data_IF_127602859423
#
_entry.id   IF_127602859423
#
_cell.length_a   1.000
_cell.length_b   1.000
_cell.length_c   1.000
_cell.angle_alpha   90.00
_cell.angle_beta   90.00
_cell.angle_gamma   90.00
#
_symmetry.space_group_name_H-M   'P 1'
#
loop_
_entity.id
_entity.type
_entity.pdbx_description
1 polymer ?
#
# COMPACT_ATOMS: atom_id res chain seq x y z
N UNK A 1 -11.31 4.50 9.89
CA UNK A 1 -10.16 3.85 10.43
C UNK A 1 -9.73 5.24 10.51
N UNK A 2 -10.18 5.59 11.77
CA UNK A 2 -9.57 7.16 12.29
C UNK A 2 -8.84 7.30 13.08
N UNK A 3 -7.88 6.07 13.36
CA UNK A 3 -7.06 6.29 14.05
C UNK A 3 -6.10 6.17 13.45
N UNK A 4 -6.07 5.37 12.02
CA UNK A 4 -4.50 5.16 11.56
C UNK A 4 -3.95 6.75 10.83
N UNK A 5 -2.94 6.94 10.47
CA UNK A 5 -2.27 7.95 10.03
C UNK A 5 -0.99 7.76 9.32
N UNK A 6 -0.53 8.36 8.20
CA UNK A 6 0.30 8.59 7.46
C UNK A 6 1.77 8.33 7.90
N UNK A 7 2.40 7.33 8.06
CA UNK A 7 3.69 7.23 8.43
C UNK A 7 5.10 7.01 8.08
N UNK A 8 6.35 7.47 8.61
CA UNK A 8 7.24 8.01 7.69
C UNK A 8 8.41 7.00 8.80
N UNK A 9 9.53 6.16 8.02
CA UNK A 9 10.33 5.66 8.46
C UNK A 9 11.73 5.73 7.52
N UNK A 10 13.07 5.58 7.74
CA UNK A 10 14.05 5.21 7.12
C UNK A 10 14.30 3.94 6.66
N UNK A 11 15.14 3.43 5.62
CA UNK A 11 14.58 2.32 5.06
C UNK A 11 15.50 1.27 6.07
N UNK A 12 15.96 1.61 6.59
CA UNK A 12 17.05 1.18 7.97
C UNK A 12 15.59 0.55 9.30
N UNK A 13 15.42 2.21 9.26
CA UNK A 13 14.25 1.60 10.62
C UNK A 13 12.95 0.74 9.86
N UNK A 14 12.88 0.92 8.53
CA UNK A 14 11.98 -0.01 7.99
C UNK A 14 12.24 -1.51 7.97
N UNK A 15 13.34 -1.94 7.84
CA UNK A 15 14.06 -3.46 8.35
C UNK A 15 13.84 -3.73 9.42
N UNK A 16 14.21 -2.80 10.23
CA UNK A 16 13.94 -3.26 11.70
C UNK A 16 12.91 -3.62 12.02
N UNK A 17 11.71 -2.75 11.96
CA UNK A 17 10.07 -3.29 12.35
C UNK A 17 10.35 -4.24 11.22
N UNK A 18 10.05 -4.38 10.22
CA UNK A 18 9.75 -5.55 9.47
C UNK A 18 10.36 -6.77 10.15
N UNK A 19 11.62 -6.71 10.43
CA UNK A 19 11.85 -7.95 11.47
C UNK A 19 11.22 -8.38 12.62
N UNK A 20 11.04 -7.18 13.49
CA UNK A 20 11.00 -7.09 14.45
C UNK A 20 9.29 -7.37 15.22
N UNK A 21 8.43 -6.67 13.88
CA UNK A 21 6.92 -7.24 14.23
C UNK A 21 6.55 -8.34 14.16
N UNK A 22 5.97 -9.31 15.21
CA UNK A 22 5.84 -10.23 15.47
C UNK A 22 4.18 -10.67 14.43
N UNK A 23 3.34 -10.28 14.04
CA UNK A 23 2.29 -10.53 13.56
C UNK A 23 2.39 -10.31 11.88
N UNK A 24 2.14 -10.94 11.09
CA UNK A 24 1.76 -10.71 9.83
C UNK A 24 0.52 -11.18 8.85
N UNK A 25 0.01 -10.60 8.42
CA UNK A 25 -1.22 -10.35 7.38
C UNK A 25 -0.69 -10.97 6.08
N UNK A 26 -1.14 -11.65 5.06
CA UNK A 26 -1.60 -11.38 3.63
C UNK A 26 -2.50 -11.63 3.50
N UNK A 27 -2.08 -10.51 2.45
CA UNK A 27 -3.92 -9.76 1.39
C UNK A 27 -3.33 -10.38 -0.34
N UNK A 28 -4.03 -11.25 -1.03
CA UNK A 28 -4.16 -11.02 -2.67
C UNK A 28 -4.59 -9.71 -2.99
N UNK A 29 -3.75 -10.04 -3.76
CA UNK A 29 -4.17 -8.21 -5.35
C UNK A 29 -4.78 -9.21 -5.80
N UNK A 30 -5.77 -9.10 -6.25
CA UNK A 30 -7.06 -9.23 -7.38
C UNK A 30 -7.74 -7.44 -7.71
N UNK A 31 -7.48 -6.98 -8.94
CA UNK A 31 -8.05 -5.45 -9.23
C UNK A 31 -8.12 -5.39 -11.12
N UNK A 32 -9.48 -4.96 -11.01
CA UNK A 32 -9.63 -4.57 -12.08
C UNK A 32 -8.93 -2.71 -12.43
N UNK A 33 -7.94 -2.39 -11.57
CA UNK A 33 -7.19 -1.13 -12.34
C UNK A 33 -5.93 -1.87 -12.92
N UNK A 34 -5.62 -1.30 -14.22
CA UNK A 34 -4.43 -1.43 -15.10
C UNK A 34 -3.29 -0.80 -14.50
N UNK A 35 -3.57 0.14 -14.06
CA UNK A 35 -1.99 0.93 -13.90
C UNK A 35 -1.34 0.82 -12.36
N UNK A 36 -0.31 0.16 -12.51
CA UNK A 36 0.62 0.03 -11.50
C UNK A 36 0.82 1.02 -10.14
N UNK A 37 0.87 2.29 -11.29
CA UNK A 37 1.27 3.41 -9.81
C UNK A 37 0.00 3.78 -8.93
N UNK A 38 -1.14 4.21 -9.97
CA UNK A 38 -2.32 4.12 -9.88
C UNK A 38 -2.55 3.42 -8.65
N UNK A 39 -2.66 2.13 -9.02
CA UNK A 39 -3.21 0.58 -7.41
C UNK A 39 -2.27 0.94 -6.32
N UNK A 40 -0.82 1.64 -6.30
CA UNK A 40 -0.23 2.30 -5.20
C UNK A 40 -0.93 3.78 -4.38
N UNK A 41 -1.07 4.19 -5.31
CA UNK A 41 -1.62 5.43 -4.76
C UNK A 41 -3.29 5.44 -4.48
N UNK A 42 -4.37 4.64 -4.96
CA UNK A 42 -5.29 4.17 -4.53
C UNK A 42 -5.20 3.50 -3.04
N UNK A 43 -4.33 2.57 -3.15
CA UNK A 43 -3.80 2.10 -1.50
C UNK A 43 -3.51 3.00 -0.54
N UNK A 44 -2.76 3.79 -0.69
CA UNK A 44 -2.60 4.87 0.20
C UNK A 44 -3.57 5.50 0.43
N UNK A 45 -4.55 6.09 -0.33
CA UNK A 45 -5.72 6.70 -0.14
C UNK A 45 -6.56 6.21 0.67
N UNK A 46 -6.89 5.22 0.52
CA UNK A 46 -7.91 3.96 0.98
C UNK A 46 -7.40 3.72 2.48
N UNK A 47 -6.14 3.31 2.46
CA UNK A 47 -5.68 2.72 3.97
C UNK A 47 -4.80 3.83 4.78
N UNK A 48 -4.80 5.08 4.25
CA UNK A 48 -4.17 6.04 4.62
C UNK A 48 -2.51 6.08 4.92
N UNK A 49 -2.07 4.86 4.47
CA UNK A 49 -0.36 4.64 4.72
C UNK A 49 0.39 5.34 3.55
N UNK A 50 1.52 5.91 4.15
CA UNK A 50 2.16 6.60 3.65
C UNK A 50 3.04 5.61 2.36
N UNK A 51 3.39 5.20 1.05
CA UNK A 51 4.03 5.16 0.55
C UNK A 51 5.36 5.70 0.48
N UNK A 52 6.51 4.80 0.93
CA UNK A 52 7.93 5.00 1.43
C UNK A 52 9.00 4.79 0.12
N UNK A 53 8.46 3.76 -0.60
CA UNK A 53 8.99 3.86 -1.92
C UNK A 53 9.33 5.10 -2.95
N UNK A 54 11.00 5.36 -3.27
CA UNK A 54 10.64 6.75 -4.11
C UNK A 54 10.22 6.59 -5.46
N UNK A 55 10.26 7.73 -6.16
CA UNK A 55 9.75 7.83 -7.26
C UNK A 55 10.43 6.59 -8.53
N UNK A 56 11.84 7.35 -7.98
CA UNK A 56 12.73 6.93 -8.64
C UNK A 56 13.09 5.48 -9.07
N UNK A 57 12.33 4.49 -7.81
CA UNK A 57 12.75 3.20 -7.33
C UNK A 57 11.10 2.77 -8.02
N UNK A 58 10.46 3.32 -8.22
CA UNK A 58 9.69 3.13 -8.87
C UNK A 58 9.45 3.12 -10.49
N UNK A 59 10.24 3.61 -11.04
CA UNK A 59 10.61 4.03 -12.50
C UNK A 59 11.09 2.86 -13.39
N UNK A 60 10.58 2.80 -14.78
CA UNK A 60 11.08 1.15 -15.47
C UNK A 60 9.19 0.93 -15.79
N UNK A 61 8.80 0.12 -17.07
CA UNK A 61 7.91 -0.85 -17.10
C UNK A 61 8.26 -1.69 -17.59
N UNK A 62 8.53 -2.67 -16.02
CA UNK A 62 8.59 -4.07 -16.45
C UNK A 62 6.96 -5.07 -16.58
N UNK A 63 6.33 -4.21 -16.16
CA UNK A 63 5.07 -4.78 -15.76
C UNK A 63 4.56 -5.74 -14.30
N UNK A 64 5.87 -5.24 -13.59
CA UNK A 64 5.87 -5.57 -11.99
C UNK A 64 6.18 -4.26 -11.23
N UNK A 65 5.85 -4.27 -10.01
CA UNK A 65 6.26 -3.50 -9.15
C UNK A 65 6.46 -3.84 -7.43
N UNK A 66 7.52 -3.41 -6.61
CA UNK A 66 8.16 -3.75 -5.24
C UNK A 66 7.26 -2.45 -5.06
N UNK A 67 6.58 -2.22 -3.61
CA UNK A 67 6.65 -0.71 -2.76
C UNK A 67 6.47 -1.21 -1.36
N UNK A 68 7.02 -0.23 -0.35
CA UNK A 68 6.60 -0.23 0.78
C UNK A 68 6.16 0.92 1.26
N UNK A 69 5.06 0.59 2.16
CA UNK A 69 4.33 1.71 3.30
C UNK A 69 4.16 1.40 4.92
N UNK A 70 4.20 2.87 5.42
CA UNK A 70 3.97 2.76 7.03
C UNK A 70 2.71 3.80 7.26
N UNK A 71 2.49 3.02 8.19
CA UNK A 71 1.21 4.23 8.81
C UNK A 71 1.69 3.79 10.53
N UNK A 72 1.22 5.38 11.09
CA UNK A 72 1.26 5.18 13.14
C UNK A 72 -0.21 5.13 13.09
N UNK A 73 -0.45 4.49 14.10
CA UNK A 73 -1.73 4.58 15.10
C UNK A 73 -1.57 5.92 15.88
N UNK A 74 -2.87 6.09 16.38
CA UNK A 74 -3.03 7.35 17.38
C UNK A 74 -2.80 6.90 18.61
N UNK A 75 -2.71 5.67 18.90
CA UNK A 75 -2.29 4.71 20.01
C UNK A 75 -0.62 4.41 19.97
N UNK A 76 0.25 4.90 19.32
CA UNK A 76 1.04 4.94 19.08
C UNK A 76 2.20 3.50 18.87
N UNK A 77 1.38 2.85 18.22
CA UNK A 77 1.61 1.69 17.15
C UNK A 77 1.99 1.71 15.45
N UNK A 78 2.80 1.22 15.61
CA UNK A 78 3.34 1.09 13.87
C UNK A 78 2.66 0.18 13.33
N UNK A 79 2.85 0.50 11.68
CA UNK A 79 2.35 -0.78 10.66
C UNK A 79 3.35 -0.34 9.43
N UNK A 80 3.58 -1.37 9.09
CA UNK A 80 4.46 -1.66 7.85
C UNK A 80 3.44 -2.18 6.46
N UNK A 81 3.98 -1.96 5.58
CA UNK A 81 3.16 -2.94 4.29
C UNK A 81 4.24 -3.19 3.12
N UNK A 82 4.27 -4.41 2.75
CA UNK A 82 5.30 -4.68 1.37
C UNK A 82 4.93 -5.04 0.56
N UNK A 83 3.98 -4.32 -0.77
CA UNK A 83 3.36 -4.62 -1.65
C UNK A 83 3.88 -5.46 -2.93
N UNK A 84 3.76 -6.41 -3.52
CA UNK A 84 4.42 -6.89 -4.57
C UNK A 84 3.03 -6.99 -5.77
N UNK A 85 3.38 -6.52 -6.95
CA UNK A 85 2.28 -6.54 -7.28
C UNK A 85 2.99 -6.74 -9.17
N UNK A 86 2.30 -7.47 -10.16
CA UNK A 86 2.38 -7.27 -10.98
C UNK A 86 0.84 -7.55 -12.44
N UNK A 87 1.12 -6.87 -13.47
CA UNK A 87 0.42 -7.28 -14.94
C UNK A 87 -0.11 -8.77 -14.73
N UNK A 88 -1.34 -9.03 -14.90
CA UNK A 88 -2.07 -10.50 -15.32
C UNK A 88 -0.93 -11.09 -16.48
N UNK A 89 -0.98 -10.49 -17.62
CA UNK A 89 -0.83 -10.59 -18.90
C UNK A 89 0.29 -9.75 -19.03
N UNK A 90 1.92 -10.50 -18.97
CA UNK A 90 2.71 -9.13 -19.31
C UNK A 90 2.95 -8.47 -20.90
N UNK A 91 1.88 -9.49 -21.53
CA UNK A 91 2.33 -8.61 -22.88
C UNK A 91 0.87 -7.74 -23.45
N UNK A 92 -0.43 -7.86 -22.06
CA UNK A 92 -1.52 -6.86 -22.50
C UNK A 92 -1.13 -5.70 -21.33
N UNK A 93 -0.87 -4.68 -21.83
CA UNK A 93 -1.08 -3.40 -20.91
C UNK A 93 -2.22 -3.08 -20.16
N UNK A 94 -3.56 -3.31 -20.74
CA UNK A 94 -4.52 -3.39 -20.46
C UNK A 94 -5.11 -4.44 -19.19
N UNK A 95 -4.27 -5.48 -19.18
CA UNK A 95 -4.24 -6.77 -18.31
C UNK A 95 -4.65 -6.07 -16.95
N UNK A 96 -5.47 -6.68 -15.95
CA UNK A 96 -5.67 -6.78 -14.87
C UNK A 96 -4.56 -6.83 -13.87
N UNK A 97 -4.44 -6.12 -12.39
CA UNK A 97 -3.41 -6.55 -11.61
C UNK A 97 -3.41 -7.39 -10.33
N UNK A 98 -2.10 -8.40 -10.75
CA UNK A 98 -2.47 -9.49 -9.47
C UNK A 98 -1.50 -9.18 -8.43
N UNK A 99 -1.54 -9.83 -7.39
CA UNK A 99 -0.16 -10.00 -6.70
C UNK A 99 -0.47 -10.08 -4.97
N UNK A 100 0.20 -9.29 -4.49
CA UNK A 100 0.06 -9.93 -3.08
C UNK A 100 0.50 -8.30 -2.11
N UNK A 101 -0.07 -8.37 -0.89
CA UNK A 101 0.49 -7.36 0.20
C UNK A 101 0.88 -7.83 1.66
N UNK A 102 1.93 -8.02 1.88
CA UNK A 102 2.22 -8.81 3.09
C UNK A 102 2.27 -7.62 4.50
N UNK A 103 1.27 -7.27 5.28
CA UNK A 103 1.07 -6.61 6.52
C UNK A 103 1.70 -6.41 7.83
N UNK A 104 2.48 -6.18 8.42
CA UNK A 104 3.53 -6.18 9.54
C UNK A 104 2.81 -5.44 10.38
N UNK A 105 2.58 -5.63 11.97
CA UNK A 105 2.53 -4.93 13.52
C UNK A 105 2.69 -5.38 14.45
N UNK A 106 3.02 -4.60 15.24
CA UNK A 106 3.26 -5.04 16.71
C UNK A 106 1.91 -5.85 17.02
N UNK A 107 0.79 -5.45 16.83
CA UNK A 107 -0.36 -6.52 17.58
C UNK A 107 -1.19 -6.64 16.19
N UNK A 108 -1.97 -8.12 16.57
CA UNK A 108 -2.73 -8.72 15.72
C UNK A 108 -3.93 -7.77 15.27
N UNK A 109 -4.60 -7.30 15.98
CA UNK A 109 -5.88 -6.49 15.64
C UNK A 109 -5.95 -5.63 14.66
N UNK A 110 -4.23 -4.91 14.44
CA UNK A 110 -3.74 -3.95 13.50
C UNK A 110 -3.39 -4.60 11.98
N UNK A 111 -2.59 -5.56 12.44
CA UNK A 111 -2.15 -6.26 11.32
C UNK A 111 -4.21 -7.27 10.56
N UNK A 112 -4.52 -7.39 10.64
CA UNK A 112 -5.91 -8.05 10.21
C UNK A 112 -6.92 -6.91 10.04
N UNK A 113 -6.99 -5.87 10.95
CA UNK A 113 -7.64 -4.84 10.95
C UNK A 113 -7.58 -3.67 9.10
N UNK A 114 -5.96 -3.64 9.02
CA UNK A 114 -5.13 -2.90 7.99
C UNK A 114 -5.66 -4.09 6.77
N UNK A 115 -5.68 -5.11 6.70
CA UNK A 115 -5.83 -6.18 5.91
C UNK A 115 -7.29 -6.43 5.10
N UNK A 116 -8.15 -6.00 6.47
CA UNK A 116 -9.87 -6.16 5.60
C UNK A 116 -10.10 -5.06 4.91
N UNK A 117 -9.19 -3.30 5.55
CA UNK A 117 -9.81 -1.77 4.65
C UNK A 117 -9.15 -2.29 3.24
N UNK A 118 -7.79 -3.24 2.90
CA UNK A 118 -7.31 -2.87 1.77
C UNK A 118 -8.23 -4.16 1.07
N UNK A 119 -8.90 -5.72 1.79
CA UNK A 119 -9.98 -6.28 0.53
C UNK A 119 -10.76 -5.37 0.44
N UNK A 120 -11.32 -4.84 1.10
CA UNK A 120 -12.11 -3.36 0.63
C UNK A 120 -11.75 -2.62 -0.17
N UNK A 121 -10.89 -2.13 -0.46
CA UNK A 121 -10.59 -1.12 -1.13
C UNK A 121 -10.42 -1.70 -2.28
N UNK A 122 -9.46 -3.01 -2.50
CA UNK A 122 -9.83 -4.02 -4.01
C UNK A 122 -11.19 -3.63 -4.53
N UNK A 123 -12.11 -3.95 -3.73
CA UNK A 123 -13.62 -4.04 -4.50
C UNK A 123 -14.11 -3.06 -4.92
N UNK A 124 -13.58 -1.77 -4.83
CA UNK A 124 -13.60 -0.30 -5.10
C UNK A 124 -13.56 0.37 -6.94
N UNK A 125 -13.95 0.12 -8.05
CA UNK A 125 -13.64 -0.30 -9.22
C UNK A 125 -13.22 1.83 -9.41
N UNK A 126 -13.80 2.69 -8.61
CA UNK A 126 -13.01 3.99 -8.89
C UNK A 126 -11.59 4.45 -8.29
N UNK A 127 -10.67 4.65 -9.31
CA UNK A 127 -9.61 5.80 -8.59
C UNK A 127 -10.42 6.76 -7.93
N UNK A 128 -9.04 7.20 -6.99
CA UNK A 128 -9.78 8.61 -6.06
C UNK A 128 -9.05 10.06 -6.72
N UNK A 129 -10.69 10.58 -7.08
CA UNK A 129 -9.95 11.88 -8.01
C UNK A 129 -9.53 12.82 -7.00
N UNK A 130 -8.25 13.45 -7.00
CA UNK A 130 -7.64 14.20 -6.60
C UNK A 130 -8.32 15.39 -6.15
N UNK A 131 -8.82 15.76 -5.12
CA UNK A 131 -9.41 17.33 -5.43
C UNK A 131 -8.43 17.89 -5.43
N UNK A 132 -7.88 19.15 -5.92
CA UNK A 132 -7.05 20.05 -6.38
C UNK A 132 -7.75 21.03 -5.01
N UNK A 133 -7.30 20.73 -3.95
CA UNK A 133 -6.45 22.28 -3.25
C UNK A 133 -6.36 23.07 -4.22
N UNK A 134 -6.69 24.24 -3.86
CA UNK A 134 -6.04 25.29 -4.88
C UNK A 134 -5.26 25.81 -3.74
N UNK A 135 -4.24 26.37 -4.37
CA UNK A 135 -3.26 26.73 -3.54
C UNK A 135 -3.31 28.06 -3.98
N UNK A 136 -4.11 29.07 -3.18
CA UNK A 136 -4.18 30.44 -3.18
C UNK A 136 -2.56 30.67 -3.16
N UNK A 137 -1.86 31.60 -4.12
CA UNK A 137 -1.08 32.84 -3.34
C UNK A 137 -1.67 34.07 -4.51
#
# INVERSE_FOLDING_TARGET
>A
MDYIVPGTCTDTEFRKMWADFEWENKVGVITPIIDLRQYLEHLSAQTNMKLLTTDAALEGDCGFLAANFCAHSIFGEDALANVSIEKSDPLDTNSPIIGHIRIRAKSQGMALSLGDKINHAQKERKPVERSKTVSSA
#
